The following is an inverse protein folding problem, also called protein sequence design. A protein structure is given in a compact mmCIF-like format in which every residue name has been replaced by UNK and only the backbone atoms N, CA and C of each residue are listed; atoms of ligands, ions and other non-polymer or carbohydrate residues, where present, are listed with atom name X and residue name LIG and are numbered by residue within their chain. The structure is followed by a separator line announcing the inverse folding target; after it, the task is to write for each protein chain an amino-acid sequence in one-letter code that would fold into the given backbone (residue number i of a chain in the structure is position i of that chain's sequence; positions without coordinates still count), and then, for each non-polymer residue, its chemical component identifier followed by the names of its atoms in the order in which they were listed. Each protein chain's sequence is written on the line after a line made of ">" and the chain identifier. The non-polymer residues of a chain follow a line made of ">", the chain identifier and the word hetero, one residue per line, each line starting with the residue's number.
data_IF_677931999363
#
_entry.id   IF_677931999363
#
_cell.length_a   1.000
_cell.length_b   1.000
_cell.length_c   1.000
_cell.angle_alpha   90.00
_cell.angle_beta   90.00
_cell.angle_gamma   90.00
#
_symmetry.space_group_name_H-M   'P 1'
#
loop_
_entity.id
_entity.type
_entity.pdbx_description
1 polymer ?
#
# COMPACT_ATOMS: atom_id res chain seq x y z
N UNK A 1 43.42 28.59 -46.85
CA UNK A 1 42.80 26.63 -46.50
C UNK A 1 42.65 26.46 -47.96
N UNK A 2 42.41 25.59 -48.81
CA UNK A 2 42.08 25.20 -49.77
C UNK A 2 40.68 24.42 -49.51
N UNK A 3 39.57 24.14 -50.59
CA UNK A 3 38.24 23.75 -50.43
C UNK A 3 38.21 22.30 -50.46
N UNK A 4 39.34 21.90 -51.36
CA UNK A 4 39.88 20.17 -50.77
C UNK A 4 40.45 20.10 -49.20
N UNK A 5 41.45 20.95 -48.74
CA UNK A 5 41.72 20.33 -47.42
C UNK A 5 40.06 20.67 -46.58
N UNK A 6 39.66 21.73 -46.95
CA UNK A 6 38.08 21.49 -45.62
C UNK A 6 37.11 20.65 -46.12
N UNK A 7 37.19 20.06 -47.69
CA UNK A 7 36.19 18.79 -47.31
C UNK A 7 37.04 18.04 -46.64
N UNK A 8 38.20 17.65 -46.70
CA UNK A 8 38.98 16.37 -46.07
C UNK A 8 38.76 16.32 -44.51
N UNK A 9 39.39 17.87 -43.86
CA UNK A 9 38.86 18.00 -42.61
C UNK A 9 37.35 17.70 -41.96
N UNK A 10 36.48 17.87 -42.45
CA UNK A 10 34.93 18.19 -42.58
C UNK A 10 35.00 16.22 -42.60
N UNK A 11 35.39 15.37 -42.96
CA UNK A 11 34.62 14.04 -43.30
C UNK A 11 35.76 13.58 -42.19
N UNK A 12 36.91 13.80 -42.15
CA UNK A 12 37.71 13.11 -40.52
C UNK A 12 36.96 13.51 -39.16
N UNK A 13 36.34 15.08 -38.82
CA UNK A 13 35.53 15.50 -38.19
C UNK A 13 34.43 14.58 -37.53
N UNK A 14 33.83 14.29 -38.88
CA UNK A 14 32.48 13.73 -38.98
C UNK A 14 32.53 12.46 -38.88
N UNK A 15 34.08 11.72 -38.76
CA UNK A 15 34.46 10.19 -38.41
C UNK A 15 34.56 10.20 -37.44
N UNK A 16 35.51 11.25 -36.84
CA UNK A 16 35.67 11.41 -35.36
C UNK A 16 34.51 11.37 -33.84
N UNK A 17 33.29 12.39 -34.48
CA UNK A 17 31.98 12.11 -33.77
C UNK A 17 31.31 11.06 -33.85
N UNK A 18 31.02 10.03 -34.98
CA UNK A 18 30.74 8.80 -35.64
C UNK A 18 31.36 8.00 -34.26
N UNK A 19 32.51 7.54 -34.06
CA UNK A 19 33.29 6.89 -33.42
C UNK A 19 33.38 7.21 -32.06
N UNK A 20 32.86 8.61 -31.10
CA UNK A 20 32.95 8.68 -30.28
C UNK A 20 31.42 8.33 -29.65
N UNK A 21 30.64 8.68 -31.00
CA UNK A 21 28.77 8.15 -30.42
C UNK A 21 28.68 6.90 -29.96
N UNK A 22 29.70 6.05 -31.01
CA UNK A 22 29.85 4.39 -30.73
C UNK A 22 30.46 4.12 -29.48
N UNK A 23 31.56 5.11 -28.93
CA UNK A 23 32.40 4.90 -28.01
C UNK A 23 31.55 4.63 -26.85
N UNK A 24 30.69 6.15 -26.62
CA UNK A 24 29.81 6.45 -25.86
C UNK A 24 28.72 5.57 -26.00
N UNK A 25 28.09 4.49 -26.70
CA UNK A 25 26.78 4.11 -26.77
C UNK A 25 27.18 2.36 -25.98
N UNK A 26 29.05 2.47 -26.35
CA UNK A 26 29.61 1.10 -26.18
C UNK A 26 29.64 1.32 -24.48
N UNK A 27 30.12 2.61 -23.45
CA UNK A 27 30.16 2.73 -22.57
C UNK A 27 28.72 2.22 -21.74
N UNK A 28 27.76 3.04 -22.04
CA UNK A 28 26.14 2.96 -21.79
C UNK A 28 26.04 1.78 -21.64
N UNK A 29 26.57 0.60 -22.67
CA UNK A 29 25.45 -0.73 -22.56
C UNK A 29 26.43 -1.92 -21.33
N UNK A 30 28.04 -1.14 -21.05
CA UNK A 30 28.86 -2.01 -20.11
C UNK A 30 28.17 -1.51 -18.75
N UNK A 31 27.39 -0.64 -18.44
CA UNK A 31 26.50 -0.30 -17.37
C UNK A 31 24.71 -0.52 -17.52
N UNK A 32 24.34 -1.39 -16.92
CA UNK A 32 23.32 -1.43 -16.87
C UNK A 32 22.33 -1.19 -15.93
N UNK A 33 22.00 -0.15 -15.48
CA UNK A 33 20.92 0.36 -14.46
C UNK A 33 19.85 -0.07 -14.27
N UNK A 34 18.97 0.10 -12.97
CA UNK A 34 17.89 -0.97 -12.97
C UNK A 34 16.90 0.15 -13.45
N UNK A 35 16.22 -0.10 -15.35
CA UNK A 35 15.12 0.60 -15.34
C UNK A 35 13.80 0.39 -14.27
N UNK A 36 13.73 1.97 -14.01
CA UNK A 36 12.22 1.93 -13.39
C UNK A 36 11.66 3.15 -14.34
N UNK A 37 9.94 2.54 -14.23
CA UNK A 37 9.22 3.76 -15.21
C UNK A 37 8.00 3.77 -14.10
N UNK A 38 7.09 4.90 -14.52
CA UNK A 38 6.43 5.20 -13.44
C UNK A 38 5.66 6.12 -14.41
N UNK A 39 4.29 5.34 -14.24
CA UNK A 39 2.80 5.84 -15.65
C UNK A 39 2.09 7.06 -14.46
N UNK A 40 1.75 7.92 -15.31
CA UNK A 40 1.21 9.12 -15.04
C UNK A 40 1.98 9.81 -13.89
N UNK A 41 2.93 10.02 -14.70
CA UNK A 41 3.88 10.47 -14.02
C UNK A 41 3.78 12.09 -12.80
N UNK A 42 2.68 12.55 -13.99
CA UNK A 42 2.58 13.80 -13.39
C UNK A 42 1.33 13.39 -12.12
N UNK A 43 1.00 12.46 -11.52
CA UNK A 43 0.49 12.19 -10.06
C UNK A 43 1.15 12.61 -9.08
N UNK A 44 0.54 13.49 -8.09
CA UNK A 44 0.96 14.01 -6.54
C UNK A 44 2.45 12.86 -6.32
N UNK A 45 1.88 11.61 -6.34
CA UNK A 45 2.26 10.36 -5.42
C UNK A 45 3.67 10.30 -6.08
N UNK A 46 4.50 10.79 -7.69
CA UNK A 46 4.89 10.32 -8.30
C UNK A 46 6.41 11.26 -8.13
N UNK A 47 5.81 12.68 -7.71
CA UNK A 47 6.72 13.70 -6.74
C UNK A 47 7.29 13.47 -5.65
N UNK A 48 6.63 12.91 -4.94
CA UNK A 48 7.00 12.43 -3.26
C UNK A 48 7.75 11.02 -3.56
N UNK A 49 7.74 9.84 -4.78
CA UNK A 49 8.07 8.80 -4.66
C UNK A 49 9.31 9.13 -5.06
N UNK A 50 10.18 9.84 -6.05
CA UNK A 50 11.34 9.94 -7.16
C UNK A 50 12.38 10.47 -5.53
N UNK A 51 12.11 11.01 -4.47
CA UNK A 51 13.44 11.02 -3.31
C UNK A 51 13.57 10.13 -2.94
N UNK A 52 12.78 8.89 -2.94
CA UNK A 52 12.71 7.76 -1.85
C UNK A 52 13.45 6.78 -2.77
N UNK A 53 13.01 6.92 -4.27
CA UNK A 53 13.77 6.02 -4.60
C UNK A 53 15.19 6.14 -5.16
N UNK A 54 15.37 7.62 -5.11
CA UNK A 54 16.63 7.72 -5.38
C UNK A 54 17.72 8.28 -4.05
N UNK A 55 16.79 8.00 -3.08
CA UNK A 55 17.82 7.89 -1.49
C UNK A 55 18.75 6.65 -1.51
N UNK A 56 18.52 5.31 -2.74
CA UNK A 56 19.08 4.21 -2.47
C UNK A 56 18.36 3.22 -1.63
N UNK A 57 17.53 3.95 -0.63
CA UNK A 57 17.04 3.01 0.50
C UNK A 57 16.62 1.70 -0.54
N UNK A 58 15.65 1.71 -1.07
CA UNK A 58 15.07 0.99 -2.08
C UNK A 58 15.24 -0.23 -2.54
N UNK A 59 16.50 0.15 -3.61
CA UNK A 59 17.28 -0.72 -4.09
C UNK A 59 18.37 -0.87 -3.74
N UNK A 60 19.06 -0.73 -3.12
CA UNK A 60 20.68 -0.39 -2.50
C UNK A 60 21.26 1.16 -2.42
N UNK A 61 22.31 1.21 -1.95
CA UNK A 61 23.31 1.96 -2.64
C UNK A 61 23.99 1.66 -3.67
N UNK A 62 24.20 0.39 -4.01
CA UNK A 62 25.18 -0.20 -5.05
C UNK A 62 24.75 -0.45 -6.48
N UNK A 63 23.43 -0.03 -6.14
CA UNK A 63 22.35 -0.03 -7.86
C UNK A 63 21.84 1.06 -8.03
N UNK A 64 22.69 1.38 -9.18
CA UNK A 64 22.61 2.40 -9.99
C UNK A 64 21.38 2.07 -10.89
N UNK A 65 20.44 3.42 -10.39
CA UNK A 65 19.01 3.55 -11.41
C UNK A 65 18.81 3.91 -12.66
N UNK A 66 17.78 4.19 -13.67
CA UNK A 66 17.46 5.26 -14.28
C UNK A 66 15.76 5.27 -14.28
N UNK A 67 15.23 6.26 -14.03
CA UNK A 67 13.66 6.58 -13.92
C UNK A 67 13.59 7.11 -15.41
N UNK A 68 12.32 6.46 -15.90
CA UNK A 68 11.43 7.00 -16.75
C UNK A 68 9.92 7.04 -16.51
N UNK A 69 9.63 8.54 -16.69
CA UNK A 69 8.65 9.56 -16.49
C UNK A 69 7.12 9.41 -17.49
N UNK A 70 6.32 8.45 -17.51
CA UNK A 70 5.28 8.18 -18.61
C UNK A 70 3.82 8.72 -18.01
N UNK A 71 3.58 9.95 -19.23
CA UNK A 71 2.28 10.06 -19.17
C UNK A 71 1.97 10.59 -20.64
N UNK A 72 0.64 11.14 -20.60
CA UNK A 72 0.42 11.77 -21.28
C UNK A 72 1.33 12.90 -21.98
N UNK A 73 1.17 13.32 -23.14
CA UNK A 73 1.45 14.59 -24.51
C UNK A 73 0.78 15.99 -23.87
N UNK A 74 -0.02 15.51 -22.87
CA UNK A 74 -0.35 17.06 -22.25
C UNK A 74 0.48 17.13 -21.01
N UNK A 75 0.92 16.53 -20.25
CA UNK A 75 1.76 16.44 -19.39
C UNK A 75 3.44 16.54 -19.61
N UNK A 76 3.63 16.69 -20.89
CA UNK A 76 5.07 17.01 -21.14
C UNK A 76 5.53 18.03 -20.65
N UNK A 77 5.11 19.45 -20.63
CA UNK A 77 6.09 19.81 -19.76
C UNK A 77 6.62 20.07 -18.22
N UNK A 78 5.02 19.37 -17.43
CA UNK A 78 5.36 19.29 -16.15
C UNK A 78 6.42 17.86 -16.14
N UNK A 79 6.31 17.22 -16.88
CA UNK A 79 7.30 15.86 -16.89
C UNK A 79 8.59 16.51 -17.05
N UNK A 80 8.67 17.51 -18.06
CA UNK A 80 10.30 18.15 -18.17
C UNK A 80 10.67 18.59 -16.75
N UNK A 81 10.17 19.83 -16.42
CA UNK A 81 10.06 19.95 -14.88
C UNK A 81 10.46 19.20 -14.12
N UNK A 82 9.79 18.53 -14.05
CA UNK A 82 10.35 17.26 -13.01
C UNK A 82 11.46 16.34 -13.14
N UNK A 83 12.21 16.37 -14.19
CA UNK A 83 13.12 15.90 -14.66
C UNK A 83 14.30 16.68 -14.48
N UNK A 84 14.02 17.94 -14.23
CA UNK A 84 14.99 18.87 -13.86
C UNK A 84 15.19 18.81 -12.81
N UNK A 85 14.21 19.21 -12.08
CA UNK A 85 13.93 19.12 -10.64
C UNK A 85 14.81 17.53 -9.73
N UNK A 86 14.00 16.70 -10.05
CA UNK A 86 15.17 15.33 -9.90
C UNK A 86 16.45 14.92 -10.63
N UNK A 87 17.20 15.67 -11.88
CA UNK A 87 18.24 15.84 -11.67
C UNK A 87 19.07 16.28 -10.71
N UNK A 88 18.09 17.77 -10.35
CA UNK A 88 18.84 18.88 -9.66
C UNK A 88 19.27 18.09 -7.75
N UNK A 89 18.31 17.28 -7.44
CA UNK A 89 18.68 16.11 -6.19
C UNK A 89 20.28 15.31 -6.33
N UNK A 90 21.05 15.59 -7.06
CA UNK A 90 22.43 15.60 -7.52
C UNK A 90 22.29 14.14 -6.51
N UNK A 91 21.96 12.89 -6.81
CA UNK A 91 22.03 11.82 -6.32
C UNK A 91 23.27 10.70 -6.75
N UNK A 92 23.60 9.83 -5.49
CA UNK A 92 24.48 9.28 -6.40
C UNK A 92 24.01 7.63 -6.91
N UNK A 93 22.63 7.43 -6.87
CA UNK A 93 22.50 5.92 -7.19
C UNK A 93 21.77 6.57 -8.76
N UNK A 94 21.20 7.90 -8.78
CA UNK A 94 20.57 7.75 -10.16
C UNK A 94 21.55 8.05 -10.91
N UNK A 95 21.64 7.80 -12.48
CA UNK A 95 21.65 7.54 -13.63
C UNK A 95 21.60 8.15 -14.36
N UNK A 96 20.24 8.09 -14.93
CA UNK A 96 19.93 8.96 -15.58
C UNK A 96 18.03 9.21 -15.23
N UNK A 97 17.27 10.08 -15.77
CA UNK A 97 15.81 10.45 -15.82
C UNK A 97 15.36 10.82 -17.14
N UNK A 98 14.24 10.33 -17.96
CA UNK A 98 13.41 10.86 -19.35
C UNK A 98 12.32 11.12 -18.67
N UNK A 99 11.70 11.63 -19.67
CA UNK A 99 10.54 11.50 -20.34
C UNK A 99 10.06 10.67 -21.47
N UNK A 100 8.63 9.88 -21.39
CA UNK A 100 7.93 9.26 -22.57
C UNK A 100 6.90 9.52 -22.28
N UNK A 101 6.16 9.98 -23.25
CA UNK A 101 4.62 10.40 -23.99
C UNK A 101 4.14 9.46 -25.10
N UNK A 102 5.27 8.51 -25.81
CA UNK A 102 4.75 7.48 -26.49
C UNK A 102 4.71 6.41 -26.17
N UNK A 103 3.03 6.17 -26.35
CA UNK A 103 2.88 4.67 -25.80
C UNK A 103 3.31 3.77 -26.26
N UNK A 104 4.20 3.88 -28.19
CA UNK A 104 4.56 2.52 -28.45
C UNK A 104 6.24 2.80 -28.51
N UNK A 105 6.56 2.97 -27.23
CA UNK A 105 8.00 3.34 -26.84
C UNK A 105 7.72 2.92 -25.45
N UNK A 106 7.13 2.51 -24.71
CA UNK A 106 6.36 2.19 -23.42
C UNK A 106 7.00 1.10 -22.32
N UNK A 107 7.92 1.35 -21.15
CA UNK A 107 8.09 0.01 -20.58
C UNK A 107 9.48 -0.90 -21.53
N UNK A 108 10.23 -0.29 -22.62
CA UNK A 108 11.70 -1.02 -22.74
C UNK A 108 12.08 -1.23 -21.61
N UNK A 109 12.77 -2.17 -21.73
CA UNK A 109 13.88 -2.84 -21.25
C UNK A 109 13.35 -2.59 -19.55
N UNK A 110 11.91 -2.11 -19.18
CA UNK A 110 11.73 -2.11 -17.93
C UNK A 110 11.87 -3.28 -17.06
N UNK A 111 12.85 -2.77 -15.52
CA UNK A 111 13.16 -3.48 -14.62
C UNK A 111 11.94 -3.49 -13.50
N UNK A 112 11.29 -2.57 -13.15
CA UNK A 112 10.57 -2.30 -12.06
C UNK A 112 9.49 -1.30 -12.93
N UNK A 113 7.80 -1.69 -12.91
CA UNK A 113 6.53 -0.10 -13.60
C UNK A 113 5.96 -0.40 -12.26
N UNK A 114 6.10 0.71 -11.84
CA UNK A 114 4.67 1.72 -11.11
C UNK A 114 3.82 2.29 -11.93
N UNK A 115 2.47 1.44 -11.54
CA UNK A 115 1.36 2.43 -11.89
C UNK A 115 0.69 2.80 -10.78
N UNK A 116 0.05 4.21 -11.45
CA UNK A 116 0.08 5.50 -10.64
C UNK A 116 -1.21 5.89 -11.40
N UNK A 117 -2.08 5.14 -12.08
CA UNK A 117 -3.33 5.44 -13.39
C UNK A 117 -4.12 5.05 -12.51
N UNK A 118 -4.75 6.88 -12.21
CA UNK A 118 -6.26 6.85 -11.51
C UNK A 118 -7.23 7.65 -12.34
N UNK A 119 -8.40 7.59 -12.08
CA UNK A 119 -9.65 8.45 -12.48
C UNK A 119 -9.42 9.64 -12.29
N UNK A 120 -9.25 10.28 -13.53
CA UNK A 120 -9.16 12.16 -13.41
C UNK A 120 -10.77 12.58 -12.61
N UNK A 121 -10.58 13.42 -11.82
CA UNK A 121 -12.19 13.93 -11.60
C UNK A 121 -12.34 14.80 -12.20
N UNK A 122 -11.92 15.33 -13.15
CA UNK A 122 -12.70 16.22 -14.43
C UNK A 122 -13.98 15.18 -15.23
N UNK A 123 -13.74 13.96 -15.43
CA UNK A 123 -14.25 13.39 -16.27
C UNK A 123 -15.77 13.01 -15.74
N UNK A 124 -17.02 13.53 -15.80
CA UNK A 124 -18.20 13.03 -15.69
C UNK A 124 -18.69 11.62 -16.15
N UNK A 125 -18.34 10.75 -15.57
CA UNK A 125 -18.44 9.15 -15.61
C UNK A 125 -19.35 8.49 -14.63
N UNK A 126 -19.97 7.86 -14.89
CA UNK A 126 -20.47 6.64 -13.44
C UNK A 126 -19.73 6.01 -13.36
N UNK A 127 -19.73 5.29 -12.17
CA UNK A 127 -18.86 4.46 -11.57
C UNK A 127 -18.43 3.27 -12.53
N UNK A 128 -19.71 2.39 -13.04
CA UNK A 128 -19.56 1.73 -14.27
C UNK A 128 -18.78 2.48 -15.83
N UNK A 129 -19.03 3.38 -16.28
CA UNK A 129 -18.38 3.94 -17.33
C UNK A 129 -16.27 4.05 -16.48
N UNK A 130 -16.30 4.52 -15.10
CA UNK A 130 -14.80 4.76 -14.70
C UNK A 130 -14.37 3.03 -14.51
N UNK A 131 -15.21 2.19 -14.45
CA UNK A 131 -14.71 0.51 -14.30
C UNK A 131 -14.43 0.20 -15.71
N UNK A 132 -15.60 0.62 -16.59
CA UNK A 132 -14.85 0.26 -17.98
C UNK A 132 -14.12 0.73 -18.34
N UNK A 133 -13.62 1.68 -18.21
CA UNK A 133 -12.25 2.67 -18.54
C UNK A 133 -10.86 2.04 -18.70
N UNK A 134 -11.22 1.35 -17.51
CA UNK A 134 -9.82 0.48 -16.96
C UNK A 134 -9.50 -0.76 -18.20
N UNK A 135 -10.66 -1.12 -18.84
CA UNK A 135 -10.29 -2.53 -19.55
C UNK A 135 -9.43 -1.88 -20.77
N UNK A 136 -9.28 -1.32 -21.42
CA UNK A 136 -8.47 -0.90 -22.64
C UNK A 136 -6.98 -0.55 -22.28
N UNK A 137 -6.94 0.82 -21.09
CA UNK A 137 -5.81 1.16 -20.26
C UNK A 137 -4.86 0.11 -20.37
N UNK A 138 -5.58 -1.15 -19.30
CA UNK A 138 -5.02 -2.41 -18.65
C UNK A 138 -4.59 -3.36 -19.78
N UNK A 139 -5.38 -3.84 -20.89
CA UNK A 139 -5.07 -4.30 -22.01
C UNK A 139 -3.92 -3.79 -23.12
N UNK A 140 -4.24 -2.04 -23.16
CA UNK A 140 -3.15 -1.57 -23.93
C UNK A 140 -1.39 -1.62 -22.98
N UNK A 141 -1.13 -1.72 -21.90
CA UNK A 141 -0.40 -1.28 -20.85
C UNK A 141 0.16 -3.11 -20.60
N UNK A 142 -0.82 -3.87 -20.19
CA UNK A 142 -0.58 -5.21 -20.37
C UNK A 142 0.57 -5.87 -21.36
N UNK A 143 -0.17 -5.56 -22.60
CA UNK A 143 1.03 -6.09 -24.00
C UNK A 143 2.31 -5.71 -24.22
N UNK A 144 2.23 -4.52 -23.81
CA UNK A 144 3.33 -3.41 -24.01
C UNK A 144 4.42 -3.61 -22.76
N UNK A 145 4.02 -4.13 -21.90
CA UNK A 145 4.59 -5.01 -20.55
C UNK A 145 5.10 -6.02 -21.14
N UNK A 146 4.76 -6.91 -21.71
CA UNK A 146 5.28 -8.26 -22.31
C UNK A 146 5.69 -8.24 -23.56
N UNK A 147 5.34 -7.24 -24.29
CA UNK A 147 6.48 -7.12 -25.58
C UNK A 147 8.01 -6.52 -25.12
N UNK A 148 7.79 -5.46 -24.37
CA UNK A 148 8.90 -4.45 -24.22
C UNK A 148 9.31 -4.82 -22.84
N UNK A 149 9.44 -5.15 -21.85
CA UNK A 149 9.61 -5.27 -20.56
C UNK A 149 10.92 -6.18 -20.17
N UNK A 150 11.98 -6.29 -19.37
CA UNK A 150 12.31 -7.08 -19.27
C UNK A 150 11.63 -8.60 -18.84
N UNK A 151 12.09 -10.08 -19.00
CA UNK A 151 11.13 -11.10 -18.45
C UNK A 151 10.95 -11.14 -16.78
N UNK A 152 11.84 -10.58 -16.22
CA UNK A 152 11.75 -10.93 -14.78
C UNK A 152 10.91 -9.41 -13.98
N UNK A 153 10.51 -8.54 -15.27
CA UNK A 153 9.87 -7.07 -14.98
C UNK A 153 9.20 -7.33 -13.67
N UNK A 154 9.53 -6.21 -12.39
CA UNK A 154 8.13 -6.01 -11.12
C UNK A 154 7.39 -5.15 -11.45
N UNK A 155 5.94 -5.45 -11.82
CA UNK A 155 4.63 -4.50 -11.69
C UNK A 155 4.24 -4.22 -10.76
N UNK A 156 4.54 -3.29 -10.25
CA UNK A 156 3.50 -2.50 -8.62
C UNK A 156 2.51 -1.63 -8.96
N UNK A 157 1.41 -1.73 -8.84
CA UNK A 157 0.04 -1.38 -9.30
C UNK A 157 -0.26 -0.67 -7.27
N UNK A 158 -0.45 0.90 -7.84
CA UNK A 158 -0.68 2.02 -6.72
C UNK A 158 -1.91 2.69 -6.87
N UNK A 159 -1.78 3.93 -6.39
CA UNK A 159 -3.08 4.91 -6.60
C UNK A 159 -3.99 4.35 -5.87
N UNK A 160 -5.14 5.40 -6.18
CA UNK A 160 -6.35 5.96 -5.38
C UNK A 160 -7.29 5.16 -5.31
N UNK A 161 -7.83 4.24 -6.67
CA UNK A 161 -8.67 3.75 -7.28
C UNK A 161 -8.83 2.82 -8.02
N UNK A 162 -9.39 1.50 -7.68
CA UNK A 162 -9.45 0.97 -8.23
C UNK A 162 -8.07 -0.31 -8.07
N UNK A 163 -7.32 -0.43 -7.25
CA UNK A 163 -6.38 -0.86 -7.36
C UNK A 163 -5.95 -2.55 -7.61
N UNK A 164 -6.89 -3.43 -6.47
CA UNK A 164 -7.49 -4.78 -7.44
C UNK A 164 -7.32 -5.27 -8.61
N UNK A 165 -8.58 -3.63 -9.09
CA UNK A 165 -9.13 -4.32 -10.52
C UNK A 165 -8.37 -3.88 -11.59
N UNK A 166 -6.96 -3.15 -11.43
CA UNK A 166 -6.42 -2.28 -12.07
C UNK A 166 -5.31 -3.70 -12.28
N UNK A 167 -4.76 -4.20 -11.07
CA UNK A 167 -4.04 -5.43 -11.21
C UNK A 167 -4.42 -6.67 -11.67
N UNK A 168 -5.11 -7.60 -11.64
CA UNK A 168 -6.22 -8.27 -11.83
C UNK A 168 -6.29 -8.07 -13.67
N UNK A 169 -6.78 -7.15 -13.92
CA UNK A 169 -6.88 -6.92 -15.49
C UNK A 169 -5.50 -6.89 -16.41
N UNK A 170 -4.52 -6.50 -15.31
CA UNK A 170 -2.66 -6.25 -15.94
C UNK A 170 -2.33 -7.85 -15.95
N UNK A 171 -3.10 -8.44 -14.80
CA UNK A 171 -2.41 -10.24 -14.54
C UNK A 171 -2.93 -10.78 -15.99
N UNK A 172 -4.70 -10.26 -16.74
CA UNK A 172 -5.11 -11.07 -17.64
C UNK A 172 -4.49 -10.92 -18.93
N UNK A 173 -4.01 -9.58 -19.00
CA UNK A 173 -3.08 -9.70 -20.27
C UNK A 173 -1.95 -9.38 -20.70
N UNK A 174 -1.52 -9.46 -19.52
CA UNK A 174 0.43 -10.23 -19.23
C UNK A 174 0.52 -10.95 -18.95
N UNK A 175 -0.25 -12.58 -19.27
CA UNK A 175 -0.16 -13.75 -17.96
C UNK A 175 1.47 -14.56 -18.31
N UNK A 176 2.73 -13.97 -18.83
CA UNK A 176 3.65 -14.17 -18.96
C UNK A 176 4.08 -13.76 -17.73
N UNK A 177 3.72 -12.60 -16.91
CA UNK A 177 4.26 -12.03 -16.22
C UNK A 177 3.33 -11.79 -14.71
N UNK A 178 2.25 -12.69 -14.97
CA UNK A 178 1.44 -12.00 -13.57
C UNK A 178 1.72 -12.57 -12.55
N UNK A 179 2.32 -13.35 -12.34
CA UNK A 179 2.99 -13.72 -10.91
C UNK A 179 3.93 -12.74 -10.46
N UNK A 180 4.84 -11.81 -10.80
CA UNK A 180 5.42 -10.12 -10.55
C UNK A 180 4.51 -9.29 -11.04
N UNK A 181 2.91 -9.21 -10.10
CA UNK A 181 2.18 -7.94 -10.47
C UNK A 181 1.55 -8.22 -9.33
N UNK A 182 1.59 -7.12 -8.20
CA UNK A 182 1.20 -6.64 -7.01
C UNK A 182 0.33 -5.12 -6.99
N UNK A 183 -0.57 -5.86 -6.26
CA UNK A 183 -1.60 -4.56 -6.06
C UNK A 183 -0.89 -3.75 -4.02
N UNK A 184 -0.69 -2.54 -3.76
CA UNK A 184 -0.13 -2.03 -2.64
C UNK A 184 -1.14 -1.54 -2.02
N UNK A 185 -1.23 -2.47 -0.56
CA UNK A 185 -2.48 -2.08 0.67
C UNK A 185 -1.81 -1.43 1.81
N UNK A 186 -0.01 -1.28 1.39
CA UNK A 186 0.83 -0.71 2.53
C UNK A 186 -0.11 0.60 3.01
N UNK A 187 -0.61 1.25 2.40
CA UNK A 187 -1.44 3.05 2.66
C UNK A 187 -2.42 2.72 3.57
N UNK A 188 -3.99 1.71 3.53
CA UNK A 188 -4.55 1.45 3.89
C UNK A 188 -3.63 0.98 5.73
N UNK A 189 -3.18 0.01 5.71
CA UNK A 189 -2.24 -0.51 6.67
C UNK A 189 -1.92 0.78 7.69
N UNK A 190 -1.15 1.79 7.07
CA UNK A 190 -0.33 2.69 7.81
C UNK A 190 -1.43 3.76 8.40
N UNK A 191 -2.96 4.21 7.85
CA UNK A 191 -3.93 4.88 7.98
C UNK A 191 -4.59 3.97 9.47
N UNK A 192 -4.83 2.39 9.22
CA UNK A 192 -5.21 1.82 10.70
C UNK A 192 -4.10 2.39 11.42
N UNK A 193 -2.74 2.11 11.72
CA UNK A 193 -1.67 2.06 12.46
C UNK A 193 -2.21 3.39 12.94
N UNK A 194 -2.28 4.70 12.07
CA UNK A 194 -2.07 6.21 12.90
C UNK A 194 -3.41 6.40 13.78
N UNK A 195 -4.56 5.76 13.36
CA UNK A 195 -5.70 5.55 13.92
C UNK A 195 -5.62 5.36 15.52
N UNK A 196 -4.72 3.92 15.44
CA UNK A 196 -4.74 3.18 16.41
C UNK A 196 -3.84 3.85 17.70
N UNK A 197 -2.55 4.41 16.72
CA UNK A 197 -1.89 5.03 17.89
C UNK A 197 -2.19 5.87 18.48
N UNK A 198 -3.18 6.99 17.67
CA UNK A 198 -3.97 8.28 18.37
C UNK A 198 -4.51 7.63 19.35
N UNK A 199 -5.43 6.68 19.96
CA UNK A 199 -6.09 6.26 20.26
C UNK A 199 -5.67 5.61 21.24
N UNK A 200 -3.96 5.12 21.27
CA UNK A 200 -3.52 5.03 22.20
C UNK A 200 -2.04 5.82 22.98
N UNK A 201 -2.38 7.04 22.19
CA UNK A 201 -1.21 7.79 22.46
C UNK A 201 0.21 7.36 22.79
N UNK A 202 1.13 6.58 21.52
CA UNK A 202 1.94 6.19 20.95
C UNK A 202 1.98 6.46 19.35
N UNK A 203 3.57 5.93 19.00
CA UNK A 203 4.14 6.34 17.49
C UNK A 203 3.36 4.97 16.67
N UNK A 204 2.99 5.38 15.86
CA UNK A 204 2.16 4.66 14.50
C UNK A 204 3.63 3.62 14.55
N UNK A 205 4.71 4.22 14.09
CA UNK A 205 5.48 3.48 13.66
C UNK A 205 5.63 1.88 14.92
N UNK A 206 5.09 1.96 16.16
CA UNK A 206 5.06 0.94 17.24
C UNK A 206 4.43 0.03 16.96
N UNK A 207 3.48 0.15 16.41
CA UNK A 207 2.28 -0.49 15.64
C UNK A 207 2.52 -1.26 14.75
N UNK A 208 2.51 -2.90 14.55
CA UNK A 208 2.84 -3.57 13.38
C UNK A 208 1.99 -4.96 13.60
N UNK A 209 2.06 -5.87 12.58
CA UNK A 209 1.23 -6.88 12.26
C UNK A 209 -0.33 -6.39 12.30
N UNK A 210 -1.10 -5.55 11.26
CA UNK A 210 -2.09 -5.01 11.00
C UNK A 210 -2.32 -5.68 9.69
N UNK A 211 -3.43 -6.32 9.71
CA UNK A 211 -3.45 -6.97 8.46
C UNK A 211 -4.95 -6.52 7.49
N UNK A 212 -4.69 -6.09 6.99
CA UNK A 212 -6.05 -5.76 5.79
C UNK A 212 -6.25 -6.88 4.96
N UNK A 213 -7.88 -6.88 5.04
CA UNK A 213 -8.50 -8.40 3.70
C UNK A 213 -9.30 -7.57 2.99
N UNK A 214 -9.21 -7.76 1.90
CA UNK A 214 -10.26 -7.53 0.90
C UNK A 214 -9.50 -6.17 -0.42
N UNK A 215 -10.85 -5.71 -0.73
CA UNK A 215 -10.41 -4.10 -1.59
C UNK A 215 -9.66 -3.34 -1.23
N UNK A 216 -8.83 -3.16 -1.41
CA UNK A 216 -7.41 -2.20 -0.75
C UNK A 216 -8.37 -0.65 -1.10
N UNK A 217 -9.14 -0.66 -2.43
CA UNK A 217 -9.40 1.06 -3.12
C UNK A 217 -11.11 0.92 -2.31
N UNK A 218 -11.38 -0.08 -1.82
CA UNK A 218 -12.86 0.04 -1.54
C UNK A 218 -13.32 -0.51 -0.21
N UNK A 219 -14.46 -1.78 0.05
CA UNK A 219 -14.55 -2.41 1.11
C UNK A 219 -13.76 -3.20 1.48
N UNK A 220 -12.54 -2.75 2.59
CA UNK A 220 -11.41 -4.23 3.66
C UNK A 220 -12.17 -3.77 4.36
N UNK A 221 -11.67 -5.19 5.05
CA UNK A 221 -11.60 -5.24 6.57
C UNK A 221 -10.14 -5.01 7.31
N UNK A 222 -10.04 -4.43 8.49
CA UNK A 222 -8.93 -4.32 9.73
C UNK A 222 -8.87 -5.18 10.55
N UNK A 223 -8.20 -6.33 10.16
CA UNK A 223 -8.02 -7.03 10.96
C UNK A 223 -7.32 -6.81 12.35
N UNK A 224 -7.62 -6.88 13.27
CA UNK A 224 -6.59 -6.23 14.19
C UNK A 224 -6.24 -7.86 15.70
N UNK A 225 -6.31 -9.06 15.57
CA UNK A 225 -6.26 -9.94 15.94
C UNK A 225 -4.58 -10.41 16.43
N UNK A 226 -4.03 -9.80 15.20
CA UNK A 226 -2.67 -9.85 15.06
C UNK A 226 -1.44 -8.79 15.17
N UNK A 227 -2.33 -8.28 15.69
CA UNK A 227 -1.44 -6.63 15.61
C UNK A 227 -0.91 -6.12 17.32
N UNK A 228 -0.04 -5.83 17.17
CA UNK A 228 0.74 -5.44 18.42
C UNK A 228 1.75 -4.48 18.48
N UNK A 229 1.69 -3.53 19.61
CA UNK A 229 1.90 -2.49 19.74
C UNK A 229 3.62 -2.65 21.04
N UNK A 230 4.90 -2.33 20.21
CA UNK A 230 5.93 -2.00 20.74
C UNK A 230 6.38 -0.57 21.65
N UNK A 231 7.37 -1.00 22.34
CA UNK A 231 7.89 0.36 23.12
C UNK A 231 6.46 1.16 23.60
N UNK A 232 5.41 0.39 24.11
CA UNK A 232 4.21 0.81 24.58
C UNK A 232 4.66 1.64 26.13
N UNK A 233 4.88 2.89 26.11
CA UNK A 233 4.48 3.57 27.92
C UNK A 233 3.78 2.85 28.66
N UNK A 234 3.51 1.90 29.80
CA UNK A 234 2.71 1.43 30.67
C UNK A 234 3.52 1.15 31.92
N UNK A 235 2.76 0.83 32.81
CA UNK A 235 3.44 0.24 34.03
C UNK A 235 4.38 -0.87 33.97
N UNK A 236 4.29 -1.63 32.59
CA UNK A 236 4.58 -3.17 32.45
C UNK A 236 5.32 -2.22 30.89
N UNK A 237 6.99 -2.22 31.43
CA UNK A 237 7.71 -1.78 30.32
C UNK A 237 8.63 -3.04 30.35
N UNK A 238 9.01 -3.40 29.15
CA UNK A 238 9.89 -4.54 28.50
C UNK A 238 10.87 -4.17 27.33
N UNK A 239 11.74 -4.70 27.01
CA UNK A 239 13.14 -5.01 26.10
C UNK A 239 13.07 -4.76 24.93
N UNK A 240 13.41 -4.17 23.61
CA UNK A 240 12.88 -3.23 22.51
C UNK A 240 12.02 -4.23 21.66
N UNK A 241 12.25 -5.66 22.00
CA UNK A 241 11.45 -6.82 21.31
C UNK A 241 10.21 -7.31 22.02
N UNK A 242 9.98 -6.56 22.87
CA UNK A 242 8.48 -6.81 23.86
C UNK A 242 7.58 -5.77 23.33
N UNK A 243 6.26 -6.35 22.73
CA UNK A 243 4.99 -6.18 22.39
C UNK A 243 4.07 -6.87 23.50
N UNK A 244 2.59 -6.21 22.91
CA UNK A 244 1.70 -6.86 23.59
C UNK A 244 0.71 -6.68 22.30
N UNK A 245 -0.59 -7.63 22.83
CA UNK A 245 -1.58 -7.46 21.65
C UNK A 245 -2.09 -6.04 21.84
N UNK A 246 -2.42 -5.96 20.67
CA UNK A 246 -3.40 -4.04 20.92
C UNK A 246 -4.49 -4.04 21.02
N UNK A 247 -5.71 -5.30 21.00
CA UNK A 247 -7.00 -5.60 21.89
C UNK A 247 -6.91 -5.98 23.39
N UNK A 248 -5.42 -6.14 23.87
CA UNK A 248 -5.34 -6.33 25.18
C UNK A 248 -5.03 -4.56 25.68
N UNK A 249 -5.15 -3.67 25.10
CA UNK A 249 -4.83 -2.32 25.59
C UNK A 249 -6.25 -1.46 25.29
N UNK A 250 -6.38 -1.71 24.20
CA UNK A 250 -7.99 -0.75 23.89
C UNK A 250 -9.11 -1.44 24.60
N UNK A 251 -9.51 -1.31 25.91
CA UNK A 251 -10.77 -1.75 26.65
C UNK A 251 -11.90 -1.79 26.31
N UNK A 252 -12.05 -0.02 25.29
CA UNK A 252 -13.00 0.06 24.66
C UNK A 252 -13.70 -0.52 23.46
N UNK A 253 -14.41 -1.49 23.69
CA UNK A 253 -14.84 -2.65 22.39
C UNK A 253 -15.69 -1.55 21.43
N UNK A 254 -16.70 -0.60 22.23
CA UNK A 254 -17.66 -0.09 21.05
C UNK A 254 -16.61 0.78 20.18
N UNK A 255 -15.55 1.14 20.72
CA UNK A 255 -14.34 2.26 19.96
C UNK A 255 -13.89 1.36 18.62
N UNK A 256 -13.45 0.02 19.07
CA UNK A 256 -13.06 -0.93 17.94
C UNK A 256 -14.06 -0.97 16.87
N UNK A 257 -15.29 -1.80 17.44
CA UNK A 257 -16.27 -2.14 16.36
C UNK A 257 -17.19 -1.18 15.85
N UNK A 258 -17.24 -0.25 16.30
CA UNK A 258 -18.30 1.20 15.65
C UNK A 258 -17.17 2.38 15.14
N UNK A 259 -16.39 3.12 16.22
CA UNK A 259 -15.95 4.11 15.77
C UNK A 259 -14.57 4.01 14.98
N UNK A 260 -13.79 3.16 15.27
CA UNK A 260 -12.67 2.75 14.11
C UNK A 260 -12.89 2.57 13.07
N UNK A 261 -13.87 1.90 12.66
CA UNK A 261 -14.35 1.05 11.42
C UNK A 261 -15.01 2.83 11.04
N UNK A 262 -15.64 3.09 11.45
CA UNK A 262 -16.05 4.56 11.05
C UNK A 262 -15.41 5.77 10.41
N UNK A 263 -14.32 5.71 11.23
CA UNK A 263 -13.34 6.60 10.60
C UNK A 263 -12.90 6.16 9.56
N UNK A 264 -12.17 5.19 9.58
CA UNK A 264 -11.89 4.12 8.24
C UNK A 264 -12.38 4.40 6.80
N UNK A 265 -13.57 4.04 7.30
CA UNK A 265 -14.45 4.69 6.00
C UNK A 265 -14.96 5.81 5.60
N UNK A 266 -15.17 6.54 6.27
CA UNK A 266 -15.23 7.95 6.14
C UNK A 266 -13.75 8.37 5.38
N UNK A 267 -12.75 8.10 5.60
CA UNK A 267 -11.50 8.09 4.93
C UNK A 267 -11.87 7.64 3.30
N UNK A 268 -12.29 6.19 2.91
CA UNK A 268 -12.10 5.48 1.74
C UNK A 268 -13.33 6.45 1.50
N UNK A 269 -14.33 6.92 1.78
CA UNK A 269 -16.04 7.63 1.17
C UNK A 269 -15.28 8.97 0.60
N UNK A 270 -14.60 9.97 1.52
CA UNK A 270 -13.94 11.09 1.35
C UNK A 270 -13.01 10.82 0.36
N UNK A 271 -12.50 9.63 -0.21
CA UNK A 271 -11.57 9.55 -1.37
C UNK A 271 -9.86 10.11 -0.52
N UNK A 272 -10.10 10.84 0.43
CA UNK A 272 -9.03 11.40 0.98
C UNK A 272 -7.51 9.98 1.40
N UNK A 273 -8.08 8.99 1.43
CA UNK A 273 -7.32 7.96 1.36
C UNK A 273 -6.34 8.08 0.28
N UNK A 274 -4.71 7.61 0.70
CA UNK A 274 -3.86 7.50 -0.54
C UNK A 274 -3.65 9.41 -1.28
N UNK A 275 -3.35 10.26 -0.07
CA UNK A 275 -2.85 11.52 -0.30
C UNK A 275 -0.98 11.13 -1.01
N UNK A 276 -0.36 12.10 -2.02
CA UNK A 276 0.78 11.78 -3.13
C UNK A 276 1.66 10.95 -1.94
N UNK A 277 2.12 11.70 -0.78
CA UNK A 277 3.12 11.53 0.53
C UNK A 277 2.56 9.90 1.40
N UNK A 278 1.47 9.38 1.07
CA UNK A 278 1.44 7.85 1.86
C UNK A 278 1.14 7.01 0.61
N UNK A 279 0.75 7.57 -0.42
CA UNK A 279 0.71 6.62 -1.87
C UNK A 279 2.29 6.10 -2.12
N UNK A 280 3.31 7.29 -2.36
CA UNK A 280 4.87 7.38 -1.86
C UNK A 280 5.66 6.47 -1.55
N UNK A 281 5.20 6.53 -0.05
CA UNK A 281 5.90 5.97 1.30
C UNK A 281 5.73 3.93 0.65
N UNK A 282 4.49 3.82 0.70
CA UNK A 282 3.86 2.58 0.38
C UNK A 282 4.24 2.00 -0.62
N UNK A 283 4.37 2.25 -1.82
CA UNK A 283 5.26 1.85 -3.26
C UNK A 283 6.79 1.90 -2.87
N UNK A 284 7.67 2.67 -2.43
CA UNK A 284 8.47 2.00 -1.80
C UNK A 284 8.85 1.62 -1.07
N UNK A 285 7.88 1.50 -0.14
CA UNK A 285 8.34 0.57 1.51
C UNK A 285 8.11 -1.04 0.66
N UNK A 286 7.42 -1.23 -0.23
CA UNK A 286 6.46 -2.45 -0.54
C UNK A 286 7.63 -2.77 -2.02
N UNK A 287 8.20 -1.95 -2.37
CA UNK A 287 9.51 -2.27 -3.62
C UNK A 287 10.79 -2.57 -2.25
N UNK A 288 10.72 -1.90 -1.31
CA UNK A 288 12.00 -2.22 -0.71
C UNK A 288 11.88 -3.59 0.28
N UNK A 289 10.59 -3.84 0.74
CA UNK A 289 10.34 -5.37 0.86
C UNK A 289 10.43 -6.70 -0.14
N UNK A 290 10.27 -6.36 -1.51
CA UNK A 290 10.56 -6.72 -2.50
C UNK A 290 11.74 -7.25 -3.00
N UNK A 291 12.38 -6.31 -2.85
CA UNK A 291 13.82 -6.30 -2.90
C UNK A 291 14.71 -6.91 -1.81
N UNK A 292 14.51 -6.74 -0.65
CA UNK A 292 15.19 -6.92 0.68
C UNK A 292 14.71 -7.85 1.63
N UNK A 293 13.17 -7.92 1.61
CA UNK A 293 12.65 -8.43 2.58
C UNK A 293 11.80 -7.95 3.46
N UNK A 294 10.82 -8.38 4.21
CA UNK A 294 10.25 -7.66 5.20
C UNK A 294 10.62 -7.46 6.30
N UNK A 295 10.91 -6.81 7.39
CA UNK A 295 11.41 -7.32 8.59
C UNK A 295 11.28 -8.79 9.80
N UNK A 296 12.25 -9.41 10.30
CA UNK A 296 11.55 -10.59 10.45
C UNK A 296 10.52 -11.08 11.12
N UNK A 297 9.40 -11.67 10.68
CA UNK A 297 8.19 -11.89 11.46
C UNK A 297 7.39 -11.02 11.52
N UNK A 298 7.73 -10.15 10.83
CA UNK A 298 6.61 -9.08 10.54
C UNK A 298 5.36 -9.01 9.49
N UNK A 299 4.51 -9.15 9.81
CA UNK A 299 3.32 -9.28 8.70
C UNK A 299 3.11 -7.69 7.55
N UNK A 300 2.68 -8.63 6.71
CA UNK A 300 2.63 -7.38 5.14
C UNK A 300 1.25 -7.21 4.81
N UNK A 301 0.18 -6.39 4.58
CA UNK A 301 -0.69 -6.61 3.48
C UNK A 301 -0.24 -6.51 2.11
N UNK A 302 -0.33 -7.48 1.73
CA UNK A 302 -0.20 -7.41 0.01
C UNK A 302 -2.01 -7.76 -0.88
N UNK A 303 -1.70 -7.05 -1.96
CA UNK A 303 -2.66 -7.25 -2.92
C UNK A 303 -1.88 -8.50 -3.92
N UNK A 304 -3.01 -9.80 -4.18
CA UNK A 304 -2.30 -10.60 -5.17
C UNK A 304 -3.37 -11.13 -5.42
N UNK A 305 -2.89 -12.04 -6.29
CA UNK A 305 -4.45 -13.33 -6.95
C UNK A 305 -4.49 -14.24 -6.17
N UNK A 306 -5.99 -14.54 -6.36
CA UNK A 306 -6.35 -15.51 -5.34
C UNK A 306 -6.23 -17.08 -5.64
N UNK A 307 -5.74 -17.91 -5.32
CA UNK A 307 -5.73 -18.89 -5.53
C UNK A 307 -6.46 -19.72 -5.12
N UNK A 308 -7.07 -19.49 -3.72
CA UNK A 308 -7.96 -20.19 -2.94
C UNK A 308 -7.95 -20.10 -1.68
N UNK A 309 -6.89 -19.45 -1.17
CA UNK A 309 -6.13 -19.56 0.14
C UNK A 309 -7.16 -18.47 0.90
N UNK A 310 -7.75 -19.44 2.10
CA UNK A 310 -8.01 -19.03 3.52
C UNK A 310 -10.06 -19.10 2.71
N UNK A 311 -9.95 -19.86 1.72
CA UNK A 311 -11.83 -19.80 1.07
C UNK A 311 -11.80 -18.86 0.48
N UNK A 312 -10.69 -18.07 0.01
CA UNK A 312 -11.26 -16.83 -0.70
C UNK A 312 -11.38 -17.00 -2.45
N UNK A 313 -12.59 -16.88 -3.42
CA UNK A 313 -12.62 -16.90 -4.26
C UNK A 313 -11.37 -17.28 -5.62
N UNK A 314 -11.10 -17.66 -6.57
CA UNK A 314 -9.99 -17.98 -7.31
C UNK A 314 -10.20 -16.79 -8.46
N UNK A 315 -9.16 -15.85 -8.61
CA UNK A 315 -9.05 -15.46 -10.23
C UNK A 315 -9.66 -13.70 -9.09
N UNK A 316 -9.84 -13.27 -8.07
CA UNK A 316 -10.12 -12.02 -8.13
C UNK A 316 -8.35 -11.22 -7.51
N UNK A 317 -7.67 -10.42 -7.50
CA UNK A 317 -6.77 -9.71 -6.65
C UNK A 317 -7.33 -9.49 -5.66
N UNK A 318 -7.05 -9.91 -4.12
CA UNK A 318 -7.21 -9.92 -2.72
C UNK A 318 -6.18 -9.46 -1.93
N UNK A 319 -6.38 -8.14 -1.01
CA UNK A 319 -5.12 -7.83 -0.16
C UNK A 319 -5.45 -9.12 1.18
N UNK A 320 -4.17 -9.83 1.57
CA UNK A 320 -3.83 -11.20 2.24
C UNK A 320 -2.82 -11.06 3.25
N UNK A 321 -2.34 -11.29 4.25
CA UNK A 321 -1.37 -11.18 4.65
C UNK A 321 -0.08 -11.90 4.03
N UNK A 322 0.81 -11.38 4.08
CA UNK A 322 1.77 -12.01 3.40
C UNK A 322 3.35 -11.58 4.18
N UNK A 323 4.09 -12.46 3.81
CA UNK A 323 5.89 -11.83 4.21
C UNK A 323 6.99 -11.36 2.85
N UNK A 324 7.92 -10.76 3.20
CA UNK A 324 8.44 -10.58 1.54
C UNK A 324 9.87 -11.85 2.14
N UNK A 325 10.43 -12.62 1.51
CA UNK A 325 11.67 -12.86 1.62
C UNK A 325 12.20 -13.56 0.08
N UNK A 326 13.53 -13.47 0.38
CA UNK A 326 14.45 -13.95 -1.10
C UNK A 326 14.15 -13.36 -1.92
N UNK A 327 13.22 -12.36 -2.67
CA UNK A 327 13.20 -11.81 -3.93
C UNK A 327 11.72 -11.70 -4.24
N UNK A 328 10.74 -12.84 -2.91
CA UNK A 328 9.49 -13.06 -3.65
C UNK A 328 8.97 -12.78 -2.43
N UNK A 329 7.67 -13.19 -2.41
CA UNK A 329 6.34 -13.05 -1.10
C UNK A 329 5.75 -14.71 -0.97
N UNK A 330 5.21 -14.54 0.38
CA UNK A 330 4.87 -15.72 0.74
C UNK A 330 3.70 -15.46 1.11
N UNK A 331 2.22 -16.14 1.12
CA UNK A 331 1.12 -16.14 1.98
C UNK A 331 1.25 -17.08 3.25
N UNK A 332 0.79 -15.96 4.34
CA UNK A 332 0.94 -16.65 5.74
C UNK A 332 -0.81 -17.00 5.86
N UNK A 333 -0.71 -18.40 5.29
CA UNK A 333 -1.44 -18.97 5.63
C UNK A 333 -1.76 -20.18 6.52
N UNK A 334 -0.92 -19.91 7.82
CA UNK A 334 -0.94 -20.56 8.97
C UNK A 334 -1.18 -19.80 10.04
N UNK A 335 -1.24 -18.59 10.24
CA UNK A 335 -2.03 -17.89 11.16
C UNK A 335 -3.05 -18.23 12.00
N UNK A 336 -2.69 -18.73 13.28
CA UNK A 336 -3.69 -18.91 14.19
C UNK A 336 -4.94 -17.78 14.64
N UNK A 337 -6.06 -18.31 15.19
CA UNK A 337 -6.82 -17.45 15.71
C UNK A 337 -7.49 -16.59 14.23
N UNK A 338 -7.11 -16.77 13.26
CA UNK A 338 -7.81 -15.97 12.28
C UNK A 338 -8.84 -16.84 11.57
N UNK A 339 -9.97 -16.61 11.91
CA UNK A 339 -10.87 -17.07 10.99
C UNK A 339 -12.22 -15.78 10.16
N UNK A 340 -12.16 -16.00 9.18
CA UNK A 340 -12.90 -15.36 8.09
C UNK A 340 -14.26 -15.90 8.12
N UNK A 341 -15.51 -15.47 8.89
CA UNK A 341 -16.74 -15.86 8.39
C UNK A 341 -17.23 -15.84 7.05
N UNK A 342 -18.00 -16.47 6.39
CA UNK A 342 -18.50 -16.52 5.48
C UNK A 342 -19.21 -15.34 4.91
N UNK A 343 -20.20 -14.47 5.51
CA UNK A 343 -20.79 -13.47 5.68
C UNK A 343 -19.55 -12.45 5.40
N UNK A 344 -18.33 -12.17 6.25
CA UNK A 344 -17.61 -11.14 6.30
C UNK A 344 -16.72 -11.70 4.84
N UNK A 345 -16.26 -12.67 4.23
CA UNK A 345 -15.88 -13.33 3.16
C UNK A 345 -17.04 -12.63 2.13
N UNK A 346 -17.59 -12.63 1.95
CA UNK A 346 -19.10 -12.52 0.89
C UNK A 346 -18.84 -11.07 1.01
N UNK A 347 -19.00 -9.97 1.91
CA UNK A 347 -18.50 -8.71 2.19
C UNK A 347 -17.72 -7.91 1.44
N UNK A 348 -16.01 -8.76 1.66
CA UNK A 348 -15.37 -8.20 1.01
C UNK A 348 -14.64 -8.67 -0.63
N UNK A 349 -15.54 -9.60 -0.84
CA UNK A 349 -15.41 -10.19 -2.04
C UNK A 349 -16.44 -9.92 -3.32
N UNK A 350 -17.84 -9.07 -2.97
CA UNK A 350 -18.27 -9.18 -3.67
C UNK A 350 -18.33 -7.78 -5.00
N UNK A 351 -17.96 -6.75 -4.01
CA UNK A 351 -17.27 -5.73 -4.59
C UNK A 351 -16.58 -6.13 -6.03
N UNK A 352 -15.38 -6.69 -5.20
CA UNK A 352 -14.14 -6.86 -6.40
C UNK A 352 -14.42 -7.91 -7.46
N UNK A 353 -15.84 -9.06 -7.41
CA UNK A 353 -16.26 -9.87 -8.22
C UNK A 353 -16.98 -8.86 -9.17
N UNK A 354 -18.09 -7.70 -8.74
CA UNK A 354 -18.41 -7.24 -9.49
C UNK A 354 -17.81 -5.99 -10.49
N UNK A 355 -16.86 -5.62 -9.93
CA UNK A 355 -16.20 -4.34 -10.47
C UNK A 355 -15.54 -5.14 -11.64
N UNK A 356 -15.05 -6.01 -11.75
CA UNK A 356 -14.19 -7.10 -12.62
C UNK A 356 -15.21 -7.36 -13.55
N UNK A 357 -16.41 -8.18 -13.09
CA UNK A 357 -17.92 -8.62 -14.22
C UNK A 357 -18.21 -7.14 -14.90
N UNK A 358 -18.04 -6.30 -14.24
CA UNK A 358 -18.78 -4.55 -14.93
C UNK A 358 -17.67 -4.41 -15.51
N UNK A 359 -16.71 -3.90 -15.82
CA UNK A 359 -15.35 -3.88 -15.99
C UNK A 359 -15.39 -4.80 -17.57
N UNK A 360 -15.82 -5.91 -17.70
CA UNK A 360 -15.19 -6.88 -18.46
C UNK A 360 -16.54 -7.18 -19.58
N UNK A 361 -18.24 -6.14 -18.85
CA UNK A 361 -18.93 -5.67 -19.29
C UNK A 361 -20.13 -7.29 -19.21
N UNK A 362 -19.61 -8.40 -18.59
CA UNK A 362 -20.25 -9.55 -18.09
C UNK A 362 -21.08 -8.97 -17.13
N UNK A 363 -21.79 -7.93 -16.42
CA UNK A 363 -22.95 -7.43 -15.58
C UNK A 363 -22.97 -5.47 -16.13
N UNK A 364 -23.80 -5.51 -16.23
CA UNK A 364 -24.26 -3.96 -17.08
C UNK A 364 -24.05 -3.08 -15.77
N UNK A 365 -24.37 -3.69 -14.36
CA UNK A 365 -24.80 -2.56 -13.30
C UNK A 365 -23.58 -2.73 -11.85
N UNK A 366 -22.88 -2.06 -11.40
CA UNK A 366 -22.44 -1.81 -10.20
C UNK A 366 -23.58 -1.88 -8.79
N UNK A 367 -23.20 -3.09 -7.79
CA UNK A 367 -24.61 -3.16 -6.74
C UNK A 367 -23.32 -2.86 -5.52
N UNK A 368 -22.91 -2.06 -5.09
CA UNK A 368 -22.07 -2.24 -3.79
C UNK A 368 -22.52 -2.67 -2.92
N UNK A 369 -22.03 -3.47 -2.43
CA UNK A 369 -22.37 -4.42 -1.25
C UNK A 369 -23.34 -3.67 0.04
N UNK A 370 -24.08 -3.72 0.41
CA UNK A 370 -25.14 -3.26 1.36
C UNK A 370 -24.51 -4.08 2.50
N UNK A 371 -23.93 -3.49 3.68
CA UNK A 371 -24.01 -4.45 4.99
C UNK A 371 -25.22 -3.90 5.87
N UNK A 372 -25.67 -5.03 6.42
CA UNK A 372 -27.30 -4.78 7.25
C UNK A 372 -26.18 -4.38 8.45
N UNK A 373 -27.15 -3.58 9.08
CA UNK A 373 -26.65 -3.31 10.47
C UNK A 373 -26.14 -4.60 11.51
N UNK A 374 -26.15 -5.69 11.31
CA UNK A 374 -25.63 -6.77 12.01
C UNK A 374 -24.03 -6.58 11.42
N UNK A 375 -23.27 -6.33 10.46
CA UNK A 375 -22.14 -6.77 9.90
C UNK A 375 -20.89 -5.87 10.01
N UNK A 376 -21.68 -5.09 11.49
CA UNK A 376 -20.44 -3.91 12.21
C UNK A 376 -19.72 -4.73 12.98
N UNK A 377 -20.24 -5.88 13.45
CA UNK A 377 -20.18 -6.50 14.91
C UNK A 377 -19.40 -8.01 14.51
N UNK A 378 -18.12 -8.31 15.24
CA UNK A 378 -16.94 -9.32 15.05
C UNK A 378 -17.66 -10.28 15.70
N UNK A 379 -18.26 -11.79 14.94
CA UNK A 379 -19.40 -12.96 15.50
C UNK A 379 -17.84 -13.42 16.34
N UNK A 380 -17.81 -13.12 17.81
CA UNK A 380 -17.24 -13.51 18.56
C UNK A 380 -18.05 -14.23 19.87
N UNK A 381 -19.26 -14.27 19.88
CA UNK A 381 -20.38 -14.38 20.93
C UNK A 381 -20.88 -15.75 20.90
N UNK A 382 -19.96 -16.76 20.19
CA UNK A 382 -20.40 -18.10 19.94
C UNK A 382 -19.54 -18.99 20.72
N UNK A 383 -18.00 -18.39 20.81
CA UNK A 383 -17.26 -18.91 21.41
C UNK A 383 -16.50 -19.19 22.86
N UNK A 384 -17.59 -18.52 23.59
CA UNK A 384 -17.25 -17.79 24.92
C UNK A 384 -18.16 -18.43 26.05
N UNK A 385 -19.03 -19.52 25.91
CA UNK A 385 -19.76 -20.38 26.93
C UNK A 385 -19.52 -22.06 26.02
N UNK A 386 -18.76 -22.02 27.25
CA UNK A 386 -18.71 -23.84 28.26
C UNK A 386 -17.38 -24.14 28.35
N UNK A 387 -16.67 -23.83 29.56
CA UNK A 387 -16.19 -24.47 30.27
C UNK A 387 -16.05 -23.57 32.03
N UNK A 388 -16.90 -23.74 32.87
CA UNK A 388 -16.19 -24.36 33.59
C UNK A 388 -17.80 -24.83 34.89
N UNK A 389 -18.41 -26.07 35.10
CA UNK A 389 -18.43 -26.51 36.33
C UNK A 389 -17.98 -27.64 36.84
N UNK A 390 -17.13 -26.68 38.19
CA UNK A 390 -16.42 -27.32 38.81
C UNK A 390 -17.41 -26.84 40.24
N UNK A 391 -17.47 -27.85 41.11
CA UNK A 391 -17.85 -27.42 42.06
C UNK A 391 -16.97 -27.34 43.28
N UNK A 392 -18.11 -26.26 44.10
CA UNK A 392 -17.13 -26.39 45.71
C UNK A 392 -18.15 -25.48 46.12
N UNK A 393 -18.69 -26.49 47.62
CA UNK A 393 -19.73 -26.17 48.49
C UNK A 393 -19.70 -24.82 49.30
N UNK A 394 -20.76 -24.65 49.51
CA UNK A 394 -21.67 -23.10 50.82
C UNK A 394 -21.14 -23.70 52.34
N UNK A 395 -20.34 -22.98 52.45
CA UNK A 395 -20.08 -22.33 54.07
C UNK A 395 -20.29 -21.19 54.34
N UNK A 396 -21.40 -20.80 54.92
CA UNK A 396 -21.66 -18.76 56.05
C UNK A 396 -21.52 -19.68 57.47
N UNK A 397 -20.72 -18.49 57.67
CA UNK A 397 -21.37 -17.90 59.07
C UNK A 397 -21.53 -16.65 59.36
N UNK A 398 -22.77 -16.28 59.99
CA UNK A 398 -22.99 -14.84 60.15
C UNK A 398 -21.88 -14.30 61.49
N UNK A 399 -22.31 -12.61 61.41
CA UNK A 399 -21.73 -12.21 62.75
C UNK A 399 -22.13 -10.65 62.53
N UNK A 400 -22.67 -10.28 63.74
CA UNK A 400 -23.92 -9.29 63.73
C UNK A 400 -22.91 -7.87 64.40
N UNK A 401 -23.62 -6.94 63.64
CA UNK A 401 -23.45 -5.12 64.49
C UNK A 401 -22.48 -4.43 64.78
N UNK A 402 -22.11 -3.53 63.99
CA UNK A 402 -22.04 -2.05 64.71
C UNK A 402 -21.70 -1.13 63.95
N UNK A 403 -22.78 0.11 64.18
CA UNK A 403 -22.65 1.50 63.60
C UNK A 403 -21.60 2.04 64.61
N UNK A 404 -21.02 3.51 64.85
CA UNK A 404 -21.30 4.80 64.81
C UNK A 404 -21.31 5.99 63.77
N UNK A 405 -22.31 6.85 63.74
CA UNK A 405 -22.58 8.34 64.22
C UNK A 405 -21.81 9.60 63.57
N UNK A 406 -21.95 10.12 63.08
CA UNK A 406 -21.35 11.50 62.78
C UNK A 406 -20.68 12.54 64.23
N UNK A 407 -19.95 13.46 63.41
CA UNK A 407 -19.58 14.67 63.99
C UNK A 407 -18.85 15.62 62.83
N UNK A 408 -19.69 17.20 62.92
CA UNK A 408 -19.37 17.81 62.40
C UNK A 408 -18.68 18.69 63.25
N UNK A 409 -17.69 19.41 63.23
CA UNK A 409 -17.61 21.04 63.27
C UNK A 409 -16.18 21.50 62.77
N UNK A 410 -16.40 22.76 61.94
CA UNK A 410 -15.91 23.77 62.00
C UNK A 410 -14.46 24.47 61.60
N UNK A 411 -14.37 25.03 60.42
CA UNK A 411 -13.73 26.55 60.26
C UNK A 411 -12.63 26.86 59.91
N UNK A 412 -12.52 27.82 58.65
CA UNK A 412 -11.67 28.97 58.19
C UNK A 412 -10.17 28.94 58.10
N UNK A 413 -9.59 29.12 57.07
CA UNK A 413 -9.27 30.88 56.63
C UNK A 413 -8.85 31.07 55.27
N UNK A 414 -9.71 32.03 54.66
CA UNK A 414 -9.63 32.89 53.22
C UNK A 414 -8.27 32.87 53.27
N UNK A 415 -7.91 33.10 51.73
CA UNK A 415 -7.13 34.86 51.30
C UNK A 415 -5.95 34.16 50.57
N UNK A 416 -6.22 35.00 49.29
CA UNK A 416 -5.80 35.78 48.40
C UNK A 416 -4.46 34.82 47.30
N UNK A 417 -3.72 34.78 46.30
CA UNK A 417 -4.13 36.30 45.25
C UNK A 417 -3.77 35.75 43.68
N UNK A 418 -4.13 36.46 43.00
CA UNK A 418 -4.10 36.45 41.66
C UNK A 418 -2.97 37.06 41.05
N UNK A 419 -2.63 36.14 39.67
CA UNK A 419 -1.17 37.41 38.85
C UNK A 419 -0.31 37.16 38.83
N UNK A 420 0.65 35.97 38.24
CA UNK A 420 1.38 36.73 37.07
C UNK A 420 1.40 35.48 35.54
#
# INVERSE_FOLDING_TARGET
>A
MTTELMMVIAQENLGAHIEKEQEEEALKTCINPLQVWITSASAPACYNLIPILTSGEVFGMHTEISITLFDNKQAEEHLKSLVVETQDLASPVLRSVSICTKVEEAFRQAHVIVVLDDSTDKEVFTLEDCLRSRVPLCRLYGYLIEKNAHESVRVIVGGRTFVNLKTVLLMRYAPRIAHNIIAVALGVEGEAKAILARKLKTAPSYIKDVIIWGNISGNNYVDLRKTRVYRYESAIWGPLHYSRPVLNLIFDSEWVKREFVAILKNLTSTGRQFGGILAAHSIATTLKYWYHGSPPGEIVSLGILSEGQFGIPKGIVFSMPVKFENGTWVVLTDLKDVEISEQMMTRMTSDLIQEKLVALGDKIHFQPYQSGHKDLVPDEEKNLVMSDAADFPNEIPQTTFEKPQSLEFLNDFEGKTVES
#
